data_IF_695804195319
#
_entry.id   IF_695804195319
#
_cell.length_a   1.000
_cell.length_b   1.000
_cell.length_c   1.000
_cell.angle_alpha   90.00
_cell.angle_beta   90.00
_cell.angle_gamma   90.00
#
_symmetry.space_group_name_H-M   'P 1'
#
loop_
_entity.id
_entity.type
_entity.pdbx_description
1 polymer ?
#
# COMPACT_ATOMS: atom_id res chain seq x y z
N UNK A 1 -5.21 -5.31 2.28
CA UNK A 1 -4.72 -5.48 0.99
C UNK A 1 -5.58 -4.91 -0.58
N UNK A 2 -6.99 -4.66 0.27
CA UNK A 2 -7.31 -4.06 -1.13
C UNK A 2 -7.09 -2.65 -1.20
N UNK A 3 -7.08 -1.83 -0.12
CA UNK A 3 -6.71 -0.51 0.22
C UNK A 3 -5.21 -0.15 -1.25
N UNK A 4 -4.52 -1.24 -0.79
CA UNK A 4 -3.26 -1.23 -1.28
C UNK A 4 -3.38 -1.63 -3.01
N UNK A 5 -3.68 -2.28 -3.69
CA UNK A 5 -4.38 -2.43 -4.61
C UNK A 5 -5.05 -1.57 -5.56
N UNK A 6 -5.77 -1.17 -4.88
CA UNK A 6 -6.60 0.37 -5.55
C UNK A 6 -5.68 1.74 -5.46
N UNK A 7 -4.98 1.59 -4.73
CA UNK A 7 -3.88 2.94 -4.72
C UNK A 7 -2.94 2.67 -5.73
N UNK A 8 -2.29 1.49 -5.98
CA UNK A 8 -1.60 0.96 -7.34
C UNK A 8 -2.11 1.55 -7.96
N UNK A 9 -3.26 0.61 -8.31
CA UNK A 9 -4.51 0.79 -9.77
C UNK A 9 -4.47 2.16 -10.17
N UNK A 10 -5.18 3.41 -9.24
CA UNK A 10 -4.99 4.60 -9.48
C UNK A 10 -3.72 5.26 -9.67
N UNK A 11 -2.46 5.02 -9.64
CA UNK A 11 -1.27 5.35 -9.59
C UNK A 11 -0.89 5.44 -10.70
N UNK A 12 -1.25 3.46 -12.16
CA UNK A 12 -1.11 2.86 -13.22
C UNK A 12 -2.01 3.89 -13.88
N UNK A 13 -3.22 4.42 -13.52
CA UNK A 13 -4.11 5.48 -14.17
C UNK A 13 -3.97 6.58 -14.70
N UNK A 14 -3.15 7.08 -13.57
CA UNK A 14 -2.38 8.40 -13.33
C UNK A 14 -1.57 8.78 -14.55
N UNK A 15 -0.84 7.32 -14.57
CA UNK A 15 0.82 7.04 -15.94
C UNK A 15 0.07 7.36 -17.10
N UNK A 16 -1.20 6.35 -17.09
CA UNK A 16 -1.66 6.02 -18.56
C UNK A 16 -2.73 6.92 -18.87
N UNK A 17 -3.25 8.00 -18.05
CA UNK A 17 -3.96 8.83 -18.89
C UNK A 17 -4.37 10.46 -18.59
N UNK A 18 -2.80 10.31 -18.05
CA UNK A 18 -2.68 12.19 -18.03
C UNK A 18 -0.99 12.19 -19.41
N UNK A 19 -1.19 13.54 -19.98
CA UNK A 19 -0.56 14.11 -20.95
C UNK A 19 0.81 14.07 -20.25
N UNK A 20 0.63 14.29 -18.90
CA UNK A 20 2.01 14.98 -18.26
C UNK A 20 2.72 14.07 -17.61
N UNK A 21 2.19 13.05 -17.35
CA UNK A 21 3.01 11.57 -17.15
C UNK A 21 3.46 10.34 -18.04
N UNK A 22 2.57 10.73 -19.62
CA UNK A 22 3.11 10.37 -20.42
C UNK A 22 4.10 10.92 -21.14
N UNK A 23 4.50 12.26 -21.27
CA UNK A 23 5.22 12.86 -21.73
C UNK A 23 6.85 12.29 -21.35
N UNK A 24 6.99 11.97 -20.10
CA UNK A 24 8.08 11.70 -19.62
C UNK A 24 8.44 10.01 -19.15
N UNK A 25 7.34 9.81 -20.17
CA UNK A 25 7.19 7.78 -19.76
C UNK A 25 7.42 7.29 -18.48
N UNK A 26 6.33 7.78 -17.54
CA UNK A 26 6.04 7.48 -16.30
C UNK A 26 5.72 5.64 -16.66
N UNK A 27 6.14 4.97 -15.86
CA UNK A 27 5.36 3.73 -15.66
C UNK A 27 6.09 2.83 -14.76
N UNK A 28 5.77 1.99 -13.94
CA UNK A 28 6.07 0.99 -13.22
C UNK A 28 6.83 -0.01 -13.61
N UNK A 29 8.07 -0.65 -13.22
CA UNK A 29 9.24 -0.95 -14.46
C UNK A 29 8.89 -2.17 -13.70
N UNK A 30 9.25 -3.49 -13.88
CA UNK A 30 8.70 -4.89 -13.47
C UNK A 30 10.13 -5.45 -12.82
N UNK A 31 10.42 -5.23 -11.74
CA UNK A 31 11.55 -5.29 -10.78
C UNK A 31 11.22 -6.34 -9.93
N UNK A 32 10.41 -7.21 -10.07
CA UNK A 32 10.18 -8.57 -9.38
C UNK A 32 9.76 -9.84 -10.23
N UNK A 33 10.94 -10.47 -10.46
CA UNK A 33 11.04 -11.58 -11.11
C UNK A 33 10.33 -12.92 -11.02
N UNK A 34 10.04 -12.73 -9.48
CA UNK A 34 9.41 -13.95 -8.35
C UNK A 34 7.86 -13.63 -8.62
N UNK A 35 7.07 -12.41 -9.03
CA UNK A 35 6.15 -12.35 -9.47
C UNK A 35 5.56 -12.70 -10.70
N UNK A 36 4.39 -13.31 -11.13
CA UNK A 36 4.04 -13.53 -12.09
C UNK A 36 4.45 -12.74 -13.58
N UNK A 37 4.83 -13.23 -14.28
CA UNK A 37 5.18 -12.72 -15.77
C UNK A 37 4.96 -12.46 -17.07
N UNK A 38 3.88 -13.41 -17.16
CA UNK A 38 2.92 -13.43 -18.59
C UNK A 38 1.34 -13.19 -17.87
N UNK A 39 1.48 -12.19 -17.07
CA UNK A 39 0.14 -11.34 -16.77
C UNK A 39 0.44 -9.63 -17.06
N UNK A 40 -0.95 -9.56 -17.45
CA UNK A 40 -0.53 -8.02 -17.10
C UNK A 40 -0.42 -6.89 -15.89
N UNK A 41 0.59 -5.95 -15.68
CA UNK A 41 1.36 -5.21 -14.49
C UNK A 41 0.42 -4.91 -13.91
N UNK A 42 -1.12 -4.63 -14.19
CA UNK A 42 -2.28 -3.73 -13.65
C UNK A 42 -3.51 -4.54 -13.58
N UNK A 43 -2.91 -5.77 -13.93
CA UNK A 43 -3.59 -7.03 -12.87
C UNK A 43 -3.53 -7.09 -11.36
N UNK A 44 -4.72 -7.48 -10.58
CA UNK A 44 -4.78 -7.41 -9.26
C UNK A 44 -3.41 -8.43 -8.60
N UNK A 45 -3.67 -9.58 -9.37
CA UNK A 45 -2.81 -10.70 -8.95
C UNK A 45 -0.95 -10.21 -9.33
N UNK A 46 -0.84 -9.45 -10.33
CA UNK A 46 0.81 -9.32 -9.99
C UNK A 46 1.06 -7.64 -9.23
N UNK A 47 -0.18 -6.83 -8.89
CA UNK A 47 -0.41 -5.94 -7.93
C UNK A 47 0.00 -6.72 -6.65
N UNK A 48 -1.01 -7.49 -6.19
CA UNK A 48 -0.60 -8.24 -4.91
C UNK A 48 1.01 -8.78 -4.49
N UNK A 49 1.10 -9.48 -5.33
CA UNK A 49 2.33 -9.99 -5.86
C UNK A 49 3.85 -8.92 -4.88
N UNK A 50 3.82 -7.78 -6.02
CA UNK A 50 4.60 -6.64 -5.92
C UNK A 50 4.17 -6.09 -4.62
N UNK A 51 2.91 -5.78 -4.15
CA UNK A 51 3.10 -5.25 -2.73
C UNK A 51 3.39 -6.16 -1.45
N UNK A 52 3.12 -7.50 -1.79
CA UNK A 52 3.72 -8.28 -0.63
C UNK A 52 5.38 -8.72 -0.48
N UNK A 53 5.95 -8.53 -1.71
CA UNK A 53 7.79 -8.54 -1.77
C UNK A 53 7.81 -7.09 -1.62
N UNK A 54 7.54 -6.28 -1.83
CA UNK A 54 8.37 -4.78 -2.01
C UNK A 54 7.97 -3.78 -0.39
N UNK A 55 6.93 -4.46 0.08
CA UNK A 55 6.42 -3.00 1.18
C UNK A 55 7.27 -3.12 2.11
N UNK A 56 7.70 -2.22 2.86
CA UNK A 56 8.80 -1.91 3.42
C UNK A 56 7.80 -1.06 5.12
N UNK A 57 8.54 -1.44 6.28
CA UNK A 57 7.51 -0.16 6.96
C UNK A 57 8.39 1.36 6.41
N UNK A 58 7.57 2.20 6.94
CA UNK A 58 7.78 3.69 6.89
C UNK A 58 8.50 4.08 8.39
N UNK A 59 8.66 3.60 9.17
CA UNK A 59 8.76 3.74 10.67
C UNK A 59 8.02 4.41 11.53
N UNK A 60 7.02 4.13 11.68
CA UNK A 60 5.67 4.96 11.84
C UNK A 60 4.97 3.57 12.85
N UNK A 61 5.57 2.69 13.77
CA UNK A 61 5.22 1.85 14.48
C UNK A 61 4.24 2.66 15.63
N UNK A 62 3.19 2.55 16.10
CA UNK A 62 2.43 3.27 17.00
C UNK A 62 1.51 2.14 17.73
N UNK A 63 0.54 2.61 18.66
CA UNK A 63 -0.70 2.39 19.58
C UNK A 63 0.23 0.45 20.23
N UNK A 64 1.18 0.94 20.32
CA UNK A 64 1.42 -0.50 21.56
C UNK A 64 1.01 -0.14 22.65
N UNK A 65 0.56 0.90 22.88
CA UNK A 65 0.00 1.07 24.29
C UNK A 65 -1.44 2.49 24.34
N UNK A 66 -2.33 1.30 23.46
CA UNK A 66 -3.35 1.99 23.01
C UNK A 66 -4.19 2.80 24.25
N UNK A 67 -4.51 3.97 23.28
CA UNK A 67 -5.61 5.25 23.98
C UNK A 67 -7.04 4.60 24.03
N UNK A 68 -7.69 4.25 24.76
CA UNK A 68 -9.58 4.17 24.37
C UNK A 68 -10.23 4.11 25.86
N UNK A 69 -11.06 3.62 25.79
CA UNK A 69 -12.58 3.85 26.72
C UNK A 69 -11.90 2.96 27.77
N UNK A 70 -12.80 2.84 29.25
CA UNK A 70 -12.51 2.53 30.39
C UNK A 70 -13.44 0.93 30.41
N UNK A 71 -14.29 0.89 29.54
CA UNK A 71 -14.87 -0.35 28.64
C UNK A 71 -14.22 -1.08 27.59
N UNK A 72 -13.37 -0.97 27.03
CA UNK A 72 -12.79 -1.17 25.95
C UNK A 72 -11.43 -2.24 26.20
N UNK A 73 -11.85 -3.48 26.30
CA UNK A 73 -10.73 -4.51 27.13
C UNK A 73 -9.54 -4.45 26.40
N UNK A 74 -9.52 -3.52 24.83
CA UNK A 74 -7.82 -3.42 24.25
C UNK A 74 -7.37 -2.39 24.63
N UNK A 75 -7.77 -1.27 25.79
CA UNK A 75 -7.30 -0.18 25.91
C UNK A 75 -6.34 -0.62 27.14
N UNK A 76 -5.17 0.50 27.01
CA UNK A 76 -3.54 0.49 27.86
C UNK A 76 -3.81 1.42 28.19
N UNK A 77 -4.17 2.36 28.17
CA UNK A 77 -4.28 3.91 28.39
C UNK A 77 -5.79 4.88 28.35
N UNK A 78 -6.02 5.74 29.07
CA UNK A 78 -7.12 6.97 28.90
C UNK A 78 -6.75 7.78 28.55
N UNK A 79 -7.77 8.75 28.41
CA UNK A 79 -7.34 9.88 27.79
C UNK A 79 -6.38 11.03 28.37
N UNK A 80 -6.46 10.68 29.63
CA UNK A 80 -4.65 11.38 30.59
C UNK A 80 -3.90 10.74 30.40
N UNK A 81 -4.08 9.25 29.91
CA UNK A 81 -2.36 8.95 29.67
C UNK A 81 -2.23 7.90 30.52
N UNK A 82 -3.26 7.34 31.80
CA UNK A 82 -3.11 6.75 32.55
C UNK A 82 -3.72 5.30 32.56
#
# INVERSE_FOLDING_TARGET
>A
MKAMIEGVSLLLKLYHNTTSMQRINAGIPRAYPECPQNVPLDSPASIECVIRTFTLTLYHPSSTCAMGKAEDPNSVVDSQLR
#
